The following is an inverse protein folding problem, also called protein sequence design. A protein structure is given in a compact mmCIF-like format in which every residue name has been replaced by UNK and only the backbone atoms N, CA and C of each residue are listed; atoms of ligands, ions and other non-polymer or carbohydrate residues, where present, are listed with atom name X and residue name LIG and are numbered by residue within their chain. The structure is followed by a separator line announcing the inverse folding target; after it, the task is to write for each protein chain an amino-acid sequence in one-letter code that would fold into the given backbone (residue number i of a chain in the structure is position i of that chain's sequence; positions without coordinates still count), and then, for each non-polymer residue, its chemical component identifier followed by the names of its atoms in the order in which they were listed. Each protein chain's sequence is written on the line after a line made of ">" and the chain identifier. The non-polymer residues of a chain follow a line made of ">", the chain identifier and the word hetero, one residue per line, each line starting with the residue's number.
data_IF_661284871413
#
_entry.id   IF_661284871413
#
_cell.length_a   1.000
_cell.length_b   1.000
_cell.length_c   1.000
_cell.angle_alpha   90.00
_cell.angle_beta   90.00
_cell.angle_gamma   90.00
#
_symmetry.space_group_name_H-M   'P 1'
#
loop_
_entity.id
_entity.type
_entity.pdbx_description
1 polymer ?
#
# COMPACT_ATOMS: atom_id res chain seq x y z
N UNK A 1 -4.78 -7.86 -19.80
CA UNK A 1 -4.62 -7.88 -18.69
C UNK A 1 -5.63 -8.27 -17.91
N UNK A 2 -6.06 -9.20 -17.18
CA UNK A 2 -6.78 -9.79 -16.22
C UNK A 2 -6.90 -9.23 -15.19
N UNK A 3 -7.96 -8.32 -14.63
CA UNK A 3 -8.24 -7.97 -12.83
C UNK A 3 -8.79 -9.25 -12.83
N UNK A 4 -7.76 -9.67 -11.50
CA UNK A 4 -7.91 -10.96 -11.06
C UNK A 4 -9.28 -10.62 -10.31
N UNK A 5 -10.56 -10.79 -10.26
CA UNK A 5 -12.11 -10.68 -9.32
C UNK A 5 -11.73 -10.36 -8.17
N UNK A 6 -12.14 -9.38 -7.37
CA UNK A 6 -11.79 -8.82 -5.95
C UNK A 6 -13.12 -9.71 -5.44
N UNK A 7 -12.50 -10.60 -4.58
CA UNK A 7 -13.54 -10.84 -3.75
C UNK A 7 -14.19 -9.76 -2.68
N UNK A 8 -15.40 -10.19 -1.99
CA UNK A 8 -16.03 -9.21 -1.08
C UNK A 8 -14.77 -8.77 0.10
N UNK A 9 -13.80 -9.32 0.17
CA UNK A 9 -12.95 -9.05 1.30
C UNK A 9 -11.87 -8.40 1.04
N UNK A 10 -11.51 -8.38 -0.31
CA UNK A 10 -10.22 -7.68 -1.11
C UNK A 10 -10.76 -5.85 -0.78
N UNK A 11 -10.09 -5.02 0.67
CA UNK A 11 -10.70 -3.79 0.16
C UNK A 11 -9.52 -3.00 -0.41
N UNK A 12 -8.27 -3.51 -0.95
CA UNK A 12 -7.48 -2.78 -1.93
C UNK A 12 -7.08 -4.07 -2.92
N UNK A 13 -6.13 -3.24 -4.27
CA UNK A 13 -5.69 -3.57 -5.12
C UNK A 13 -4.66 -2.92 -5.51
N UNK A 14 -3.69 -3.64 -5.92
CA UNK A 14 -2.55 -3.14 -6.70
C UNK A 14 -2.44 -3.09 -8.59
N UNK A 15 -1.70 -2.19 -9.12
CA UNK A 15 -2.06 -2.27 -10.52
C UNK A 15 -0.22 -1.39 -10.98
N UNK A 16 0.45 -1.97 -11.34
CA UNK A 16 1.72 -1.41 -12.16
C UNK A 16 1.24 -0.38 -12.79
N UNK A 17 2.07 0.89 -12.64
CA UNK A 17 1.51 2.01 -13.12
C UNK A 17 2.98 2.48 -13.83
N UNK A 18 2.40 2.87 -15.28
CA UNK A 18 3.51 3.30 -15.88
C UNK A 18 3.63 4.78 -15.77
N UNK A 19 5.03 5.23 -14.89
CA UNK A 19 5.40 6.10 -14.77
C UNK A 19 5.93 7.13 -15.64
N UNK A 20 5.34 8.12 -16.43
CA UNK A 20 5.61 8.83 -17.74
C UNK A 20 6.34 9.85 -17.32
N UNK A 21 8.26 9.50 -17.14
CA UNK A 21 8.89 11.02 -17.11
C UNK A 21 9.33 11.89 -18.45
N UNK A 22 8.51 12.87 -18.80
CA UNK A 22 8.89 13.67 -20.17
C UNK A 22 10.62 13.74 -20.42
N UNK A 23 11.10 13.27 -19.42
CA UNK A 23 12.65 13.42 -19.60
C UNK A 23 13.72 11.98 -19.68
N UNK A 24 13.00 10.87 -19.45
CA UNK A 24 13.48 10.24 -19.34
C UNK A 24 13.05 8.42 -20.51
N UNK A 25 13.99 8.76 -21.20
CA UNK A 25 13.31 7.72 -22.51
C UNK A 25 13.32 5.91 -21.96
N UNK A 26 13.44 5.88 -20.79
CA UNK A 26 13.13 4.50 -20.09
C UNK A 26 12.07 4.52 -19.24
N UNK A 27 10.68 3.56 -19.95
CA UNK A 27 9.47 3.60 -19.19
C UNK A 27 9.46 3.20 -17.36
N UNK A 28 9.22 3.77 -16.37
CA UNK A 28 9.68 3.39 -14.67
C UNK A 28 8.55 2.83 -14.70
N UNK A 29 7.81 1.96 -13.68
CA UNK A 29 7.07 1.63 -13.30
C UNK A 29 6.84 1.56 -11.86
N UNK A 30 5.96 2.22 -10.97
CA UNK A 30 5.22 2.20 -9.99
C UNK A 30 4.11 1.45 -9.13
N UNK A 31 3.92 1.86 -8.15
CA UNK A 31 2.59 0.67 -7.98
C UNK A 31 1.58 1.71 -7.58
N UNK A 32 0.21 1.68 -7.99
CA UNK A 32 -0.97 2.13 -7.91
C UNK A 32 -1.78 1.05 -7.22
N UNK A 33 -1.89 1.96 -5.65
CA UNK A 33 -2.99 1.62 -4.75
C UNK A 33 -4.18 2.06 -5.04
N UNK A 34 -5.28 1.05 -5.09
CA UNK A 34 -6.47 1.56 -5.10
C UNK A 34 -7.65 0.36 -4.00
N UNK A 35 -7.92 1.95 -3.45
CA UNK A 35 -8.64 1.55 -1.88
C UNK A 35 -10.28 1.35 -2.39
N UNK A 36 -10.62 0.06 -1.81
CA UNK A 36 -12.31 0.54 -1.77
C UNK A 36 -13.14 1.25 -1.14
N UNK A 37 -14.40 1.44 -1.87
CA UNK A 37 -15.20 2.75 -0.41
C UNK A 37 -15.49 1.81 0.44
N UNK A 38 -15.66 1.95 1.55
CA UNK A 38 -15.52 1.43 3.07
C UNK A 38 -14.15 0.69 3.91
N UNK A 39 -12.90 0.68 3.06
CA UNK A 39 -12.16 0.23 3.37
C UNK A 39 -12.00 0.21 4.87
N UNK A 40 -11.46 -0.25 5.89
CA UNK A 40 -11.12 0.64 7.18
C UNK A 40 -9.87 1.11 7.33
N UNK A 41 -9.31 1.17 8.44
CA UNK A 41 -7.63 1.87 8.43
C UNK A 41 -6.97 0.66 8.28
N UNK A 42 -7.38 -0.19 8.75
CA UNK A 42 -5.91 -1.75 9.00
C UNK A 42 -5.90 -2.01 7.63
N UNK A 43 -7.23 -2.40 6.68
CA UNK A 43 -7.27 -2.81 4.97
C UNK A 43 -6.24 -1.09 4.62
N UNK A 44 -6.34 -0.14 5.04
CA UNK A 44 -5.26 0.95 4.26
C UNK A 44 -3.71 1.15 4.89
N UNK A 45 -3.60 0.49 5.90
CA UNK A 45 -2.26 0.76 6.41
C UNK A 45 -1.62 -1.20 6.03
N UNK A 46 -2.36 -1.78 5.76
CA UNK A 46 -2.38 -3.37 5.00
C UNK A 46 -2.14 -2.99 3.68
N UNK A 47 -2.83 -2.16 2.73
CA UNK A 47 -2.72 -1.95 1.16
C UNK A 47 -1.61 -1.13 0.83
N UNK A 48 -0.91 0.36 1.78
CA UNK A 48 0.43 0.96 2.09
C UNK A 48 1.09 -0.10 1.95
N UNK A 49 1.73 -0.75 3.31
CA UNK A 49 3.05 -1.86 3.46
C UNK A 49 2.98 -3.30 2.24
N UNK A 50 1.69 -3.43 1.89
CA UNK A 50 2.11 -4.49 0.72
C UNK A 50 2.83 -3.27 -0.49
N UNK A 51 1.91 -2.24 -0.77
CA UNK A 51 2.51 -1.43 -1.93
C UNK A 51 3.71 -1.01 -1.88
N UNK A 52 4.60 -0.72 -0.54
CA UNK A 52 5.82 -0.44 -0.17
C UNK A 52 6.60 -1.71 -0.59
N UNK A 53 6.20 -2.72 -0.36
CA UNK A 53 7.19 -4.17 -0.54
C UNK A 53 6.93 -4.19 -1.75
N UNK A 54 6.12 -4.69 -2.80
CA UNK A 54 6.06 -4.29 -3.93
C UNK A 54 7.38 -3.23 -4.95
N UNK A 55 6.78 -1.72 -4.25
CA UNK A 55 7.75 -1.04 -4.92
C UNK A 55 9.26 -1.18 -4.55
N UNK A 56 9.25 -1.69 -2.97
CA UNK A 56 10.93 -1.97 -2.94
C UNK A 56 11.21 -3.25 -3.90
N UNK A 57 10.40 -4.61 -4.35
CA UNK A 57 10.88 -5.27 -5.41
C UNK A 57 10.86 -4.57 -6.84
N UNK A 58 9.97 -3.97 -7.23
CA UNK A 58 10.40 -2.83 -8.79
C UNK A 58 11.76 -2.44 -8.77
N UNK A 59 12.70 -1.75 -7.56
CA UNK A 59 13.61 -1.42 -7.71
C UNK A 59 15.04 -2.35 -8.09
N UNK A 60 14.54 -3.53 -7.32
CA UNK A 60 15.26 -4.64 -7.89
C UNK A 60 15.33 -5.19 -9.27
N UNK A 61 14.56 -5.21 -9.77
CA UNK A 61 14.30 -5.72 -11.24
C UNK A 61 15.30 -5.03 -12.64
N UNK A 62 15.47 -3.94 -12.07
CA UNK A 62 16.91 -3.54 -12.88
C UNK A 62 16.26 -3.04 -14.49
N UNK A 63 14.85 -3.59 -14.65
CA UNK A 63 14.29 -2.86 -16.15
C UNK A 63 12.59 -3.08 -16.06
N UNK A 64 11.90 -2.17 -16.53
CA UNK A 64 10.62 -2.15 -17.00
C UNK A 64 10.16 -3.41 -17.69
N UNK A 65 10.83 -4.27 -18.69
CA UNK A 65 10.19 -5.66 -18.95
C UNK A 65 10.46 -7.12 -17.86
N UNK A 66 11.39 -6.43 -16.89
CA UNK A 66 11.45 -7.83 -16.25
C UNK A 66 10.11 -7.23 -14.92
N UNK A 67 9.49 -6.04 -14.50
CA UNK A 67 8.77 -5.17 -13.75
C UNK A 67 7.50 -6.12 -14.05
N UNK A 68 6.51 -5.86 -15.18
CA UNK A 68 6.09 -6.79 -16.03
C UNK A 68 5.85 -8.47 -16.05
N UNK A 69 7.06 -9.45 -16.20
CA UNK A 69 7.09 -10.19 -16.24
C UNK A 69 7.12 -10.92 -14.59
N UNK A 70 7.38 -9.90 -14.08
CA UNK A 70 7.49 -10.42 -12.30
C UNK A 70 6.12 -10.09 -11.51
N UNK A 71 5.46 -9.37 -12.06
CA UNK A 71 4.74 -8.16 -11.26
C UNK A 71 3.53 -9.21 -10.53
N UNK A 72 3.22 -10.16 -10.44
CA UNK A 72 2.77 -11.33 -9.87
C UNK A 72 3.44 -12.04 -8.34
N UNK A 73 4.75 -12.33 -9.00
CA UNK A 73 5.53 -12.56 -7.90
C UNK A 73 5.84 -11.35 -7.09
N UNK A 74 6.11 -10.40 -7.37
CA UNK A 74 6.02 -8.91 -6.29
C UNK A 74 4.97 -9.18 -5.57
N UNK A 75 3.62 -8.86 -5.81
CA UNK A 75 2.94 -8.92 -5.32
C UNK A 75 2.29 -10.01 -4.32
N UNK A 76 2.74 -11.36 -4.58
CA UNK A 76 2.35 -12.55 -3.69
C UNK A 76 3.75 -12.68 -2.68
N UNK A 77 4.45 -12.38 -3.00
CA UNK A 77 5.99 -12.22 -2.03
C UNK A 77 5.71 -10.94 -1.37
N UNK A 78 5.20 -9.57 -1.71
CA UNK A 78 4.60 -8.50 -0.53
C UNK A 78 3.56 -8.74 -0.18
N UNK A 79 2.43 -9.49 -0.29
CA UNK A 79 1.33 -10.29 1.22
C UNK A 79 1.79 -10.73 1.64
N UNK A 80 3.11 -11.79 1.50
CA UNK A 80 3.47 -12.84 2.71
C UNK A 80 4.29 -11.71 3.46
N UNK A 81 5.48 -10.98 3.04
CA UNK A 81 5.91 -9.86 3.93
C UNK A 81 4.47 -8.92 4.66
N UNK A 82 3.72 -8.21 4.69
CA UNK A 82 2.82 -7.58 4.75
C UNK A 82 2.28 -8.52 5.86
N UNK A 83 1.46 -9.80 5.59
CA UNK A 83 1.12 -10.36 6.61
C UNK A 83 2.05 -10.57 7.48
N UNK A 84 3.16 -10.96 7.44
CA UNK A 84 4.51 -11.11 8.67
C UNK A 84 4.84 -9.68 9.60
N UNK A 85 4.51 -9.08 8.86
CA UNK A 85 4.92 -7.88 9.38
C UNK A 85 3.88 -6.79 9.77
N UNK A 86 2.83 -7.08 9.60
CA UNK A 86 1.69 -6.42 10.05
C UNK A 86 1.45 -5.98 11.52
N UNK A 87 1.95 -6.83 12.46
CA UNK A 87 1.56 -7.10 13.80
C UNK A 87 2.48 -6.10 14.32
N UNK A 88 4.02 -6.43 13.87
CA UNK A 88 5.34 -5.25 14.28
C UNK A 88 4.92 -3.70 14.20
N UNK A 89 4.17 -3.25 12.30
CA UNK A 89 3.89 -2.14 12.29
C UNK A 89 3.47 -1.49 13.07
N UNK A 90 2.30 -2.36 13.10
CA UNK A 90 1.43 -1.81 14.31
C UNK A 90 1.55 -1.19 15.75
N UNK A 91 2.17 -2.44 16.58
CA UNK A 91 2.80 -2.06 17.50
C UNK A 91 3.87 -0.72 17.20
N UNK A 92 4.33 -0.26 16.62
CA UNK A 92 5.31 0.78 16.46
C UNK A 92 4.89 1.79 15.65
N UNK A 93 3.80 2.05 14.94
CA UNK A 93 2.68 2.86 15.44
C UNK A 93 2.30 3.18 16.54
N UNK A 94 1.58 2.35 17.73
CA UNK A 94 1.34 3.32 18.51
C UNK A 94 2.42 3.46 19.40
N UNK A 95 3.44 3.10 19.25
CA UNK A 95 5.05 3.54 20.17
C UNK A 95 5.03 4.81 19.95
N UNK A 96 5.03 4.90 18.75
CA UNK A 96 5.20 6.72 18.00
C UNK A 96 4.27 7.47 18.22
N UNK A 97 3.27 7.44 18.92
CA UNK A 97 1.86 8.00 18.95
C UNK A 97 0.86 8.17 17.93
N UNK A 98 1.30 7.05 16.87
CA UNK A 98 0.03 7.21 15.92
C UNK A 98 -1.14 6.95 16.20
N UNK A 99 -2.71 7.24 15.76
CA UNK A 99 -3.84 6.60 16.55
C UNK A 99 -4.33 6.05 14.88
N UNK A 100 -4.20 4.46 14.78
CA UNK A 100 -4.04 3.50 13.97
C UNK A 100 -5.92 3.62 13.70
N UNK A 101 -6.51 3.96 14.41
CA UNK A 101 -8.19 4.21 14.31
C UNK A 101 -8.24 5.40 13.41
N UNK A 102 -7.02 6.74 12.69
CA UNK A 102 -7.95 8.09 12.69
C UNK A 102 -6.69 8.41 11.65
N UNK A 103 -6.05 7.79 10.88
CA UNK A 103 -4.91 7.65 9.91
C UNK A 103 -5.44 8.91 8.85
N UNK A 104 -6.59 8.75 8.62
CA UNK A 104 -7.00 9.99 7.56
C UNK A 104 -7.33 11.64 8.35
N UNK A 105 -7.25 11.24 9.41
CA UNK A 105 -7.49 12.67 10.34
C UNK A 105 -6.10 13.67 10.02
N UNK A 106 -6.26 14.90 9.54
CA UNK A 106 -5.07 15.88 9.93
C UNK A 106 -4.55 15.57 11.67
N UNK A 107 -3.50 16.27 11.61
CA UNK A 107 -3.17 16.45 13.62
C UNK A 107 -4.37 17.75 13.85
N UNK A 108 -5.09 18.30 13.24
CA UNK A 108 -5.72 19.59 13.75
C UNK A 108 -7.32 18.96 13.74
N UNK A 109 -7.88 17.39 12.81
CA UNK A 109 -8.84 16.99 12.91
C UNK A 109 -8.66 15.88 14.09
N UNK A 110 -7.18 15.34 14.32
CA UNK A 110 -7.19 14.44 15.60
C UNK A 110 -7.35 14.97 16.76
N UNK A 111 -6.93 16.62 16.93
CA UNK A 111 -7.12 17.41 18.18
C UNK A 111 -9.01 17.51 18.36
N UNK A 112 -9.79 17.70 17.37
CA UNK A 112 -10.78 18.42 17.47
C UNK A 112 -11.73 16.67 17.93
N UNK A 113 -11.36 15.42 17.69
CA UNK A 113 -11.79 14.21 18.09
C UNK A 113 -11.53 13.56 19.62
N UNK A 114 -10.10 13.79 19.89
CA UNK A 114 -9.88 13.80 21.02
C UNK A 114 -10.61 14.69 22.19
N UNK A 115 -11.38 15.55 22.13
CA UNK A 115 -11.95 16.22 22.80
C UNK A 115 -13.56 16.09 23.53
N UNK A 116 -13.83 14.78 22.26
CA UNK A 116 -15.05 14.08 22.50
C UNK A 116 -15.24 13.23 23.35
N UNK A 117 -15.15 12.67 23.76
CA UNK A 117 -14.82 11.47 24.47
C UNK A 117 -14.44 11.35 25.72
N UNK A 118 -15.31 12.35 27.21
CA UNK A 118 -15.87 12.32 28.45
C UNK A 118 -16.75 11.38 28.37
#
# INVERSE_FOLDING_TARGET
>A
MTMQSLNSEDFYFLSPESLTSELKRNQEYGVLLSLREGADTIAVIRGILHASYVHKGIETCGSSSAVLKQWFNLVEDGKRLTVQNLSFLYEQMLSLGWACKNILLSTQEQARYSFITD
#
